data_IF_139313057281
#
_entry.id   IF_139313057281
#
_cell.length_a   1.000
_cell.length_b   1.000
_cell.length_c   1.000
_cell.angle_alpha   90.00
_cell.angle_beta   90.00
_cell.angle_gamma   90.00
#
_symmetry.space_group_name_H-M   'P 1'
#
loop_
_entity.id
_entity.type
_entity.pdbx_description
1 polymer ?
#
# COMPACT_ATOMS: atom_id res chain seq x y z
N UNK A 1 12.86 -15.60 21.06
CA UNK A 1 12.29 -14.19 20.04
C UNK A 1 13.36 -13.39 19.83
N UNK A 2 14.39 -13.15 20.71
CA UNK A 2 15.88 -11.93 20.50
C UNK A 2 16.60 -13.05 19.49
N UNK A 3 16.55 -14.43 19.75
CA UNK A 3 18.23 -14.93 18.74
C UNK A 3 17.49 -14.68 17.85
N UNK A 4 16.44 -15.02 16.94
CA UNK A 4 15.79 -15.08 15.66
C UNK A 4 15.69 -13.64 15.17
N UNK A 5 15.36 -12.55 15.70
CA UNK A 5 15.24 -11.37 15.06
C UNK A 5 17.01 -10.63 14.90
N UNK A 6 18.17 -11.40 15.91
CA UNK A 6 19.51 -10.98 15.55
C UNK A 6 20.08 -11.61 14.62
N UNK A 7 19.44 -12.65 14.18
CA UNK A 7 19.78 -13.35 12.30
C UNK A 7 18.96 -12.81 11.33
N UNK A 8 18.42 -12.46 11.64
CA UNK A 8 16.79 -12.00 10.72
C UNK A 8 17.56 -10.30 10.64
N UNK A 9 18.22 -9.85 10.96
CA UNK A 9 18.79 -8.32 11.17
C UNK A 9 19.70 -7.86 10.14
N UNK A 10 20.60 -9.00 9.22
CA UNK A 10 21.23 -8.44 8.25
C UNK A 10 20.68 -8.86 7.11
N UNK A 11 19.34 -10.04 7.09
CA UNK A 11 18.68 -9.84 6.03
C UNK A 11 17.99 -8.53 5.64
N UNK A 12 17.30 -7.60 6.86
CA UNK A 12 16.52 -6.81 7.27
C UNK A 12 16.90 -5.60 6.80
N UNK A 13 18.99 -5.38 6.82
CA UNK A 13 19.18 -4.62 6.56
C UNK A 13 19.71 -4.44 4.76
N UNK A 14 19.48 -5.77 4.47
CA UNK A 14 19.57 -5.64 2.77
C UNK A 14 18.34 -5.73 2.31
N UNK A 15 16.98 -5.77 2.56
CA UNK A 15 15.68 -5.53 2.34
C UNK A 15 15.23 -4.12 2.54
N UNK A 16 15.95 -3.33 3.43
CA UNK A 16 16.12 -2.00 3.64
C UNK A 16 17.06 -0.87 2.64
N UNK A 17 17.92 -1.66 2.28
CA UNK A 17 18.64 -1.09 1.04
C UNK A 17 17.65 -1.43 -0.22
N UNK A 18 17.57 -2.37 -0.51
CA UNK A 18 16.74 -2.50 -1.64
C UNK A 18 15.71 -1.48 -1.88
N UNK A 19 14.87 -1.39 -1.00
CA UNK A 19 13.50 -0.38 -0.86
C UNK A 19 13.52 0.89 -1.14
N UNK A 20 15.25 1.32 0.15
CA UNK A 20 15.86 2.32 0.00
C UNK A 20 16.04 2.86 -1.64
N UNK A 21 16.81 1.83 -2.13
CA UNK A 21 17.35 2.26 -3.74
C UNK A 21 15.90 2.44 -4.26
N UNK A 22 14.93 1.34 -4.42
CA UNK A 22 13.55 1.38 -5.47
C UNK A 22 13.07 2.84 -4.69
N UNK A 23 12.93 3.30 -4.12
CA UNK A 23 12.00 4.49 -3.59
C UNK A 23 12.68 6.04 -3.89
N UNK A 24 13.99 5.73 -4.14
CA UNK A 24 15.01 6.94 -4.53
C UNK A 24 15.09 6.76 -6.30
N UNK A 25 14.97 5.52 -6.56
CA UNK A 25 14.33 5.19 -8.50
C UNK A 25 13.41 6.23 -8.48
N UNK A 26 12.37 6.14 -7.73
CA UNK A 26 10.67 7.00 -8.04
C UNK A 26 10.78 8.04 -7.55
N UNK A 27 11.60 9.04 -6.47
CA UNK A 27 11.98 9.66 -6.41
C UNK A 27 12.58 10.68 -7.61
N UNK A 28 13.66 10.11 -8.26
CA UNK A 28 14.42 10.53 -9.36
C UNK A 28 13.64 10.15 -10.72
N UNK A 29 12.09 9.60 -10.91
CA UNK A 29 11.37 9.39 -11.54
C UNK A 29 11.53 8.89 -12.66
N UNK A 30 12.63 8.07 -12.63
CA UNK A 30 13.31 6.77 -13.05
C UNK A 30 12.52 5.24 -13.51
N UNK A 31 11.64 5.50 -12.43
CA UNK A 31 10.12 4.80 -12.65
C UNK A 31 9.15 5.37 -13.11
N UNK A 32 8.21 5.09 -13.67
CA UNK A 32 7.28 5.69 -14.21
C UNK A 32 5.86 5.92 -13.64
N UNK A 33 5.11 7.15 -12.91
CA UNK A 33 4.21 6.99 -12.14
C UNK A 33 2.98 7.37 -13.03
N UNK A 34 2.17 6.97 -12.60
CA UNK A 34 1.05 6.73 -13.51
C UNK A 34 -0.64 7.60 -12.56
N UNK A 35 -0.66 8.92 -13.47
CA UNK A 35 -1.27 9.91 -12.91
C UNK A 35 -2.72 9.68 -13.94
N UNK A 36 -3.82 9.59 -12.96
CA UNK A 36 -5.51 9.97 -12.95
C UNK A 36 -6.13 11.30 -13.24
N UNK A 37 -7.15 11.01 -13.91
CA UNK A 37 -8.01 12.29 -14.47
C UNK A 37 -8.80 12.69 -12.53
N UNK A 38 -9.19 11.31 -12.19
CA UNK A 38 -10.00 11.38 -11.00
C UNK A 38 -8.84 11.70 -9.69
N UNK A 39 -9.59 12.42 -8.89
CA UNK A 39 -9.15 12.24 -7.39
C UNK A 39 -8.75 11.21 -6.92
N UNK A 40 -7.08 10.69 -6.58
CA UNK A 40 -7.12 9.62 -6.12
C UNK A 40 -6.28 9.82 -4.57
N UNK A 41 -6.84 9.28 -4.04
CA UNK A 41 -6.35 8.96 -2.07
C UNK A 41 -6.02 7.61 -1.72
N UNK A 42 -4.73 7.61 -1.56
CA UNK A 42 -3.62 6.61 -1.43
C UNK A 42 -3.95 6.08 0.37
N UNK A 43 -4.86 5.07 0.87
CA UNK A 43 -4.48 4.76 2.06
C UNK A 43 -3.46 3.75 2.21
N UNK A 44 -2.35 3.54 2.73
CA UNK A 44 -1.37 2.77 3.13
C UNK A 44 -0.85 3.23 4.76
N UNK A 45 0.08 2.00 4.99
CA UNK A 45 0.40 2.22 6.18
C UNK A 45 2.20 1.48 6.35
N UNK A 46 3.51 1.71 6.85
CA UNK A 46 4.49 1.22 6.67
C UNK A 46 4.87 -0.46 7.89
N UNK A 47 3.85 -0.59 8.36
CA UNK A 47 3.73 -1.67 8.81
C UNK A 47 2.69 -2.82 8.36
N UNK A 48 3.54 -4.40 8.48
CA UNK A 48 2.56 -5.41 8.40
C UNK A 48 1.68 -5.64 9.63
N UNK A 49 0.76 -6.39 9.17
CA UNK A 49 -0.17 -7.23 9.73
C UNK A 49 -1.66 -6.02 10.16
N UNK A 50 -2.97 -6.29 11.14
CA UNK A 50 -3.66 -5.33 10.66
C UNK A 50 -3.42 -4.07 11.69
N UNK A 51 -3.33 -3.26 10.63
CA UNK A 51 -2.92 -1.25 11.02
C UNK A 51 -3.94 -1.00 10.78
N UNK A 52 -5.61 -0.90 10.83
CA UNK A 52 -6.77 -0.32 11.08
C UNK A 52 -7.12 0.61 9.71
N UNK A 53 -6.31 -0.20 8.54
CA UNK A 53 -6.32 0.33 7.09
C UNK A 53 -8.37 0.10 6.60
N UNK A 54 -8.69 -1.06 7.20
CA UNK A 54 -9.80 -1.23 6.66
C UNK A 54 -11.00 -0.11 7.60
N UNK A 55 -10.87 0.36 9.10
CA UNK A 55 -11.60 0.80 9.31
C UNK A 55 -11.85 2.55 9.09
N UNK A 56 -10.17 2.90 8.59
CA UNK A 56 -9.59 3.69 8.29
C UNK A 56 -10.42 4.41 6.78
N UNK A 57 -10.92 3.04 5.24
CA UNK A 57 -11.27 3.49 4.73
C UNK A 57 -12.89 3.94 4.53
N UNK A 58 -13.11 2.99 5.47
CA UNK A 58 -15.18 2.94 5.82
C UNK A 58 -15.06 4.20 6.25
N UNK A 59 -14.39 5.05 7.61
CA UNK A 59 -14.63 6.55 7.80
C UNK A 59 -14.38 7.10 6.47
N UNK A 60 -13.46 7.00 5.91
CA UNK A 60 -13.03 8.05 4.19
C UNK A 60 -14.50 7.74 3.53
N UNK A 61 -14.97 6.69 3.50
CA UNK A 61 -15.79 6.23 2.42
C UNK A 61 -17.15 7.00 3.13
N UNK A 62 -17.30 7.05 4.55
CA UNK A 62 -18.70 7.32 4.84
C UNK A 62 -18.51 9.30 4.78
N UNK A 63 -17.56 9.88 5.44
CA UNK A 63 -17.55 11.00 5.00
C UNK A 63 -17.61 11.71 3.95
N UNK A 64 -16.60 10.96 3.10
CA UNK A 64 -16.56 11.79 1.47
C UNK A 64 -18.24 11.07 0.82
N UNK A 65 -18.67 9.79 0.77
CA UNK A 65 -19.24 9.49 -0.13
C UNK A 65 -21.01 10.19 -0.03
N UNK A 66 -21.08 11.31 0.96
CA UNK A 66 -22.06 12.25 0.79
C UNK A 66 -22.11 13.39 -0.07
N UNK A 67 -20.60 13.83 -0.37
CA UNK A 67 -20.16 14.94 -1.30
C UNK A 67 -19.65 14.51 -2.29
N UNK A 68 -19.39 12.86 -2.64
CA UNK A 68 -18.78 12.91 -3.82
C UNK A 68 -18.89 11.33 -4.11
N UNK A 69 -18.92 10.85 -5.58
CA UNK A 69 -18.94 9.54 -6.37
C UNK A 69 -17.94 8.56 -6.04
N UNK A 70 -18.03 8.03 -4.67
CA UNK A 70 -16.67 7.18 -4.50
C UNK A 70 -16.54 5.67 -4.77
N UNK A 71 -15.33 5.61 -5.24
CA UNK A 71 -15.01 3.87 -5.65
C UNK A 71 -13.58 3.65 -4.88
N UNK A 72 -13.89 2.32 -4.11
CA UNK A 72 -12.95 1.86 -3.66
C UNK A 72 -11.78 0.73 -4.60
N UNK A 73 -10.52 1.16 -4.66
CA UNK A 73 -9.73 -0.07 -5.73
C UNK A 73 -9.06 -0.57 -4.18
N UNK A 74 -9.30 -2.43 -4.42
CA UNK A 74 -8.62 -2.83 -3.39
C UNK A 74 -7.61 -3.97 -4.09
N UNK A 75 -6.31 -4.26 -3.71
CA UNK A 75 -5.70 -5.82 -4.13
C UNK A 75 -6.18 -7.00 -4.27
N UNK A 76 -6.75 -7.27 -3.52
CA UNK A 76 -7.67 -8.73 -3.36
C UNK A 76 -7.19 -9.42 -2.63
N UNK A 77 -6.64 -9.17 -1.82
CA UNK A 77 -5.58 -10.15 -0.94
C UNK A 77 -5.74 -11.20 -0.43
N UNK A 78 -5.25 -12.83 -0.77
CA UNK A 78 -5.60 -14.14 -0.73
C UNK A 78 -6.74 -14.12 -2.11
N UNK A 79 -7.56 -13.66 -2.99
CA UNK A 79 -7.87 -13.89 -4.24
C UNK A 79 -7.61 -15.14 -4.80
N UNK A 80 -8.62 -15.78 -5.34
CA UNK A 80 -8.08 -17.07 -6.13
C UNK A 80 -7.97 -17.02 -7.54
N UNK A 81 -8.95 -15.79 -7.65
CA UNK A 81 -9.09 -15.44 -9.37
C UNK A 81 -8.11 -14.48 -9.65
N UNK A 82 -7.48 -14.09 -10.57
CA UNK A 82 -6.42 -12.93 -11.27
C UNK A 82 -7.22 -11.91 -12.29
N UNK A 83 -6.48 -11.06 -12.34
CA UNK A 83 -7.23 -9.89 -13.28
C UNK A 83 -7.77 -9.04 -12.55
N UNK A 84 -8.41 -7.95 -13.24
CA UNK A 84 -9.25 -6.79 -12.73
C UNK A 84 -10.92 -7.31 -12.92
N UNK A 85 -11.67 -7.00 -11.39
CA UNK A 85 -12.55 -7.20 -11.78
C UNK A 85 -13.52 -6.41 -10.53
N UNK A 86 -14.49 -6.04 -11.15
CA UNK A 86 -15.96 -5.03 -10.59
C UNK A 86 -16.58 -5.93 -9.72
N UNK A 87 -16.61 -5.89 -8.36
CA UNK A 87 -17.53 -6.57 -8.15
C UNK A 87 -18.81 -5.05 -6.63
#
# INVERSE_FOLDING_TARGET
>A
MQLIRKLLFPISLLYGLIVFFRNRLYDMGVFSSKTFAVKTICVGNLSVGGTGKTPMIELLVRELGESFRVAILSRGCKRKTKGFLLA
#
